data_IF_176584923518
#
_entry.id   IF_176584923518
#
_cell.length_a   1.000
_cell.length_b   1.000
_cell.length_c   1.000
_cell.angle_alpha   90.00
_cell.angle_beta   90.00
_cell.angle_gamma   90.00
#
_symmetry.space_group_name_H-M   'P 1'
#
loop_
_entity.id
_entity.type
_entity.pdbx_description
1 polymer ?
#
# COMPACT_ATOMS: atom_id res chain seq x y z
N UNK A 1 10.27 65.20 -10.26
CA UNK A 1 11.50 64.77 -10.30
C UNK A 1 12.97 64.75 -8.99
N UNK A 2 12.46 65.72 -7.93
CA UNK A 2 13.28 65.55 -6.92
C UNK A 2 12.70 64.29 -5.81
N UNK A 3 11.58 64.19 -5.57
CA UNK A 3 11.23 62.24 -4.91
C UNK A 3 11.07 61.51 -5.40
N UNK A 4 12.03 61.50 -6.97
CA UNK A 4 11.88 59.98 -7.00
C UNK A 4 13.57 59.54 -6.98
N UNK A 5 14.38 60.71 -6.59
CA UNK A 5 15.77 60.64 -6.51
C UNK A 5 16.08 59.96 -4.94
N UNK A 6 14.99 60.83 -4.01
CA UNK A 6 15.03 60.33 -2.68
C UNK A 6 14.55 58.96 -2.39
N UNK A 7 13.45 58.14 -3.11
CA UNK A 7 12.99 57.02 -3.06
C UNK A 7 14.20 56.11 -3.66
N UNK A 8 14.49 56.58 -4.57
CA UNK A 8 16.16 55.33 -5.27
C UNK A 8 17.26 55.44 -4.15
N UNK A 9 17.58 56.74 -3.47
CA UNK A 9 18.86 56.77 -2.56
C UNK A 9 18.44 55.80 -1.16
N UNK A 10 17.07 56.04 -0.62
CA UNK A 10 16.90 55.04 0.31
C UNK A 10 16.39 53.74 0.36
N UNK A 11 16.14 53.22 -0.64
CA UNK A 11 16.27 51.71 -1.54
C UNK A 11 17.68 51.59 -1.46
N UNK A 12 18.41 52.26 -1.87
CA UNK A 12 19.72 51.69 -2.01
C UNK A 12 20.48 51.33 -0.72
N UNK A 13 20.62 52.66 0.48
CA UNK A 13 20.83 52.24 1.57
C UNK A 13 20.51 51.26 2.34
N UNK A 14 19.01 50.99 2.27
CA UNK A 14 18.77 49.63 3.00
C UNK A 14 18.98 48.40 2.05
N UNK A 15 19.42 48.47 1.10
CA UNK A 15 19.96 47.70 0.07
C UNK A 15 21.31 47.20 0.36
N UNK A 16 22.01 48.13 0.89
CA UNK A 16 23.87 48.01 1.58
C UNK A 16 23.29 47.50 3.24
N UNK A 17 22.34 47.77 3.59
CA UNK A 17 22.53 47.45 4.93
C UNK A 17 22.02 45.88 5.29
N UNK A 18 21.78 45.03 4.13
CA UNK A 18 21.39 43.92 4.02
C UNK A 18 22.70 42.93 3.67
N UNK A 19 23.84 43.43 3.06
CA UNK A 19 24.84 43.40 2.64
C UNK A 19 25.87 43.05 4.10
N UNK A 20 25.61 44.11 4.90
CA UNK A 20 26.94 44.10 5.84
C UNK A 20 26.58 44.05 7.31
N UNK A 21 25.37 42.56 7.37
CA UNK A 21 24.86 41.68 8.48
C UNK A 21 24.99 40.79 8.44
N UNK A 22 25.81 40.19 7.57
CA UNK A 22 26.46 38.94 7.49
C UNK A 22 28.11 38.84 7.29
N UNK A 23 28.81 39.51 8.51
CA UNK A 23 29.83 38.77 8.84
C UNK A 23 29.72 37.93 10.20
N UNK A 24 29.50 36.92 9.83
CA UNK A 24 29.86 35.84 10.72
C UNK A 24 31.41 35.64 11.04
N UNK A 25 31.43 36.69 11.87
CA UNK A 25 33.17 36.36 12.24
C UNK A 25 33.17 34.71 11.88
N UNK A 26 34.72 33.76 11.26
CA UNK A 26 35.24 32.69 11.77
C UNK A 26 35.35 32.46 12.94
N UNK A 27 34.48 31.69 13.81
CA UNK A 27 34.54 30.99 14.80
C UNK A 27 36.24 30.15 14.90
N UNK A 28 37.14 30.51 15.12
CA UNK A 28 38.35 29.97 15.04
C UNK A 28 38.21 29.15 16.35
N UNK A 29 37.36 28.46 15.99
CA UNK A 29 37.36 26.78 17.08
C UNK A 29 38.81 26.56 16.93
N UNK A 30 40.05 26.68 17.63
CA UNK A 30 41.27 25.84 17.72
C UNK A 30 40.55 24.18 17.95
N UNK A 31 40.35 23.45 16.93
CA UNK A 31 40.32 21.91 16.59
C UNK A 31 41.25 21.20 16.46
N UNK A 32 42.40 21.89 16.60
CA UNK A 32 43.43 21.24 17.06
C UNK A 32 43.95 20.42 18.30
N UNK A 33 43.04 20.84 19.11
CA UNK A 33 43.42 19.97 20.83
C UNK A 33 41.70 18.73 20.92
N UNK A 34 40.73 18.75 20.16
CA UNK A 34 39.65 18.03 19.94
C UNK A 34 40.83 16.80 18.98
N UNK A 35 41.48 15.85 19.64
CA UNK A 35 41.52 14.58 19.63
C UNK A 35 39.95 13.84 18.91
N UNK A 36 39.77 14.06 17.78
CA UNK A 36 38.69 13.48 17.07
C UNK A 36 38.79 11.76 16.89
N UNK A 37 38.93 11.04 18.23
CA UNK A 37 39.07 9.50 18.20
C UNK A 37 37.70 9.28 17.79
N UNK A 38 37.54 8.66 16.46
CA UNK A 38 36.34 8.04 16.08
C UNK A 38 36.08 6.68 16.57
N UNK A 39 35.82 6.22 17.45
CA UNK A 39 35.39 4.80 18.20
C UNK A 39 34.22 4.15 17.69
N UNK A 40 34.32 2.91 17.93
CA UNK A 40 33.34 1.75 17.56
C UNK A 40 32.66 1.17 18.30
N UNK A 41 31.52 1.18 18.47
CA UNK A 41 30.97 0.02 19.08
C UNK A 41 30.42 -1.13 18.27
N UNK A 42 30.49 -2.33 18.41
CA UNK A 42 29.68 -3.61 17.50
C UNK A 42 28.93 -4.03 18.79
N UNK A 43 27.35 -4.14 18.16
CA UNK A 43 26.35 -4.74 19.01
C UNK A 43 26.29 -5.95 17.85
N UNK A 44 26.66 -7.09 18.10
CA UNK A 44 26.01 -9.02 17.54
C UNK A 44 24.90 -9.23 18.43
N UNK A 45 24.82 -9.19 19.66
CA UNK A 45 23.47 -9.59 20.39
C UNK A 45 22.24 -8.97 19.54
N UNK A 46 21.70 -9.53 18.74
CA UNK A 46 20.36 -9.07 17.63
C UNK A 46 19.59 -10.48 18.13
N UNK A 47 18.23 -9.99 18.55
CA UNK A 47 17.10 -10.87 18.82
C UNK A 47 15.61 -10.33 18.10
N UNK A 48 14.77 -11.02 18.14
CA UNK A 48 13.65 -10.63 17.42
C UNK A 48 12.51 -11.53 17.70
N UNK A 49 11.45 -11.47 17.10
CA UNK A 49 10.39 -12.12 16.74
C UNK A 49 9.25 -11.96 15.84
N UNK A 50 8.76 -13.03 15.23
CA UNK A 50 7.78 -12.33 14.14
C UNK A 50 6.51 -12.25 14.96
N UNK A 51 5.71 -11.75 14.25
CA UNK A 51 4.36 -11.64 14.56
C UNK A 51 3.18 -11.00 13.33
N UNK A 52 2.03 -11.85 13.38
CA UNK A 52 1.13 -11.62 11.96
C UNK A 52 -0.26 -10.81 12.18
N UNK A 53 -0.37 -9.99 11.42
CA UNK A 53 -1.78 -9.10 10.97
C UNK A 53 -2.41 -9.50 9.95
N UNK A 54 -3.75 -8.62 9.86
CA UNK A 54 -4.30 -8.94 8.79
C UNK A 54 -3.83 -8.71 7.39
N UNK A 55 -3.44 -9.16 6.60
CA UNK A 55 -2.93 -8.35 5.35
C UNK A 55 -3.00 -7.28 4.70
N UNK A 56 -2.36 -6.55 4.55
CA UNK A 56 -2.53 -5.17 4.17
C UNK A 56 -2.42 -5.20 2.60
N UNK A 57 -3.92 -5.38 1.74
CA UNK A 57 -3.60 -5.65 0.31
C UNK A 57 -4.56 -4.08 -0.08
N UNK A 58 -5.14 -3.68 0.78
CA UNK A 58 -5.39 -2.80 0.13
C UNK A 58 -5.00 -1.71 -0.48
N UNK A 59 -5.87 -0.64 -1.41
CA UNK A 59 -4.94 0.47 -2.15
C UNK A 59 -3.71 -0.60 -2.80
N UNK A 60 -4.19 -1.33 -3.43
CA UNK A 60 -2.96 -1.79 -4.40
C UNK A 60 -3.42 -1.95 -5.53
N UNK A 61 -2.43 -1.62 -6.69
CA UNK A 61 -2.78 -1.42 -8.07
C UNK A 61 -3.43 -2.56 -8.95
N UNK A 62 -3.47 -3.68 -8.11
CA UNK A 62 -4.17 -5.27 -8.77
C UNK A 62 -4.98 -5.92 -8.10
N UNK A 63 -5.99 -6.50 -8.45
CA UNK A 63 -6.93 -7.71 -7.68
C UNK A 63 -6.63 -8.56 -8.35
N UNK A 64 -6.78 -9.73 -7.62
CA UNK A 64 -6.38 -11.08 -7.16
C UNK A 64 -7.96 -12.26 -7.03
N UNK A 65 -7.77 -12.85 -8.13
CA UNK A 65 -8.55 -14.06 -7.59
C UNK A 65 -8.23 -15.82 -7.85
N UNK A 66 -8.06 -16.28 -7.01
CA UNK A 66 -7.30 -17.99 -7.37
C UNK A 66 -6.77 -18.56 -6.64
N UNK A 67 -5.99 -19.30 -6.94
CA UNK A 67 -4.20 -19.76 -6.56
C UNK A 67 -3.36 -19.38 -7.22
N UNK A 68 -2.18 -18.78 -6.86
CA UNK A 68 -0.63 -18.48 -7.35
C UNK A 68 0.47 -19.00 -6.18
N UNK A 69 0.95 -19.98 -6.50
CA UNK A 69 2.09 -20.72 -5.04
C UNK A 69 1.57 -21.20 -4.10
N UNK A 70 1.48 -20.27 -2.84
CA UNK A 70 0.89 -20.82 -1.61
C UNK A 70 0.13 -20.04 -1.42
N UNK A 71 -0.33 -18.69 -1.80
CA UNK A 71 -1.33 -17.58 -1.50
C UNK A 71 -2.55 -18.45 -2.55
N UNK A 72 -3.91 -18.16 -1.93
CA UNK A 72 -5.30 -18.53 -2.19
C UNK A 72 -6.26 -17.24 -2.45
N UNK A 73 -6.71 -16.62 -3.27
CA UNK A 73 -7.11 -15.30 -2.81
C UNK A 73 -8.93 -15.89 -3.23
N UNK A 74 -9.86 -15.51 -2.68
CA UNK A 74 -10.97 -16.07 -2.30
C UNK A 74 -11.94 -15.12 -3.48
N UNK A 75 -11.80 -14.11 -3.29
CA UNK A 75 -12.84 -13.44 -4.28
C UNK A 75 -11.85 -11.83 -4.69
N UNK A 76 -12.55 -11.29 -4.87
CA UNK A 76 -11.98 -9.35 -5.28
C UNK A 76 -13.53 -9.05 -5.29
N UNK A 77 -13.21 -7.85 -4.52
CA UNK A 77 -14.68 -7.33 -3.98
C UNK A 77 -14.77 -5.75 -4.54
N UNK A 78 -15.98 -4.89 -4.72
CA UNK A 78 -16.29 -4.11 -5.78
C UNK A 78 -16.95 -3.07 -5.53
N UNK A 79 -16.84 -2.21 -4.68
CA UNK A 79 -18.10 -1.22 -4.28
C UNK A 79 -18.40 -0.01 -5.23
N UNK A 80 -19.56 0.42 -5.91
CA UNK A 80 -20.30 1.51 -6.77
C UNK A 80 -20.56 2.60 -5.67
N UNK A 81 -20.62 3.95 -6.03
CA UNK A 81 -20.54 5.06 -5.42
C UNK A 81 -22.46 5.09 -5.30
N UNK A 82 -22.98 5.78 -4.73
CA UNK A 82 -24.76 5.57 -4.04
C UNK A 82 -25.17 6.39 -5.29
N UNK A 83 -24.22 7.89 -5.39
CA UNK A 83 -24.76 8.54 -6.07
C UNK A 83 -24.70 9.02 -7.47
N UNK A 84 -24.11 8.03 -8.33
CA UNK A 84 -24.08 8.17 -9.55
C UNK A 84 -25.10 7.36 -9.95
N UNK A 85 -26.02 7.18 -9.78
CA UNK A 85 -27.23 6.41 -10.16
C UNK A 85 -28.21 7.93 -10.26
N UNK A 86 -28.34 8.70 -10.05
CA UNK A 86 -29.23 9.76 -10.09
C UNK A 86 -30.18 9.94 -11.32
N UNK A 87 -29.33 9.63 -12.55
CA UNK A 87 -29.61 9.59 -13.91
C UNK A 87 -30.74 9.05 -13.94
N UNK A 88 -30.98 7.59 -13.50
CA UNK A 88 -31.62 6.71 -13.96
C UNK A 88 -33.05 6.53 -12.89
N UNK A 89 -32.72 7.38 -12.07
CA UNK A 89 -34.29 7.46 -11.22
C UNK A 89 -35.59 8.40 -11.78
N UNK A 90 -35.40 8.82 -13.38
CA UNK A 90 -35.73 9.67 -13.58
C UNK A 90 -36.53 8.69 -14.69
N UNK A 91 -38.26 9.19 -14.30
CA UNK A 91 -39.05 7.96 -15.34
C UNK A 91 -39.25 8.38 -17.28
N UNK A 92 -38.27 9.06 -17.59
CA UNK A 92 -37.71 9.91 -18.94
C UNK A 92 -36.83 8.76 -19.56
N UNK A 93 -36.20 7.97 -18.84
CA UNK A 93 -34.82 7.05 -19.27
C UNK A 93 -35.58 5.81 -18.72
N UNK A 94 -35.07 5.27 -20.21
CA UNK A 94 -35.18 3.68 -20.02
C UNK A 94 -33.50 3.45 -20.07
N UNK A 95 -33.38 2.10 -19.33
CA UNK A 95 -32.09 1.85 -19.77
C UNK A 95 -31.96 0.12 -20.55
N UNK A 96 -31.35 0.24 -21.79
CA UNK A 96 -31.24 -0.63 -22.69
C UNK A 96 -30.24 -1.72 -22.56
N UNK A 97 -29.49 -1.52 -21.79
CA UNK A 97 -28.02 -2.64 -21.54
C UNK A 97 -27.26 -2.22 -20.26
N UNK A 98 -26.76 -2.93 -19.89
CA UNK A 98 -25.96 -2.49 -19.21
C UNK A 98 -24.66 -3.62 -18.77
N UNK A 99 -23.38 -3.38 -18.74
CA UNK A 99 -22.48 -3.99 -18.09
C UNK A 99 -21.68 -3.79 -16.99
N UNK A 100 -20.88 -4.91 -16.39
CA UNK A 100 -19.96 -4.52 -15.33
C UNK A 100 -18.30 -4.96 -16.24
N UNK A 101 -17.74 -4.71 -16.25
CA UNK A 101 -15.98 -4.60 -17.06
C UNK A 101 -15.10 -4.25 -16.00
N UNK A 102 -14.19 -5.21 -16.09
CA UNK A 102 -12.97 -5.26 -15.64
C UNK A 102 -11.84 -5.62 -16.41
N UNK A 103 -10.74 -4.86 -16.09
CA UNK A 103 -9.41 -5.11 -17.13
C UNK A 103 -8.53 -6.03 -17.01
N UNK A 104 -7.64 -6.85 -17.23
CA UNK A 104 -6.36 -7.59 -17.23
C UNK A 104 -5.22 -7.37 -18.29
N UNK A 105 -3.98 -6.90 -17.80
CA UNK A 105 -2.61 -7.49 -18.63
C UNK A 105 -2.31 -8.79 -19.57
N UNK A 106 -3.08 -8.91 -18.68
CA UNK A 106 -2.53 -11.29 -18.71
C UNK A 106 -3.70 -11.61 -20.48
N UNK A 107 -2.92 -11.52 -21.05
CA UNK A 107 -3.37 -12.26 -23.11
C UNK A 107 -3.59 -13.47 -22.49
N UNK A 108 -3.19 -13.96 -21.72
CA UNK A 108 -3.71 -16.15 -21.33
C UNK A 108 -4.56 -15.79 -20.84
N UNK A 109 -5.67 -15.20 -20.84
CA UNK A 109 -7.20 -14.98 -20.22
C UNK A 109 -8.16 -16.09 -21.23
N UNK A 110 -8.35 -17.58 -20.77
CA UNK A 110 -9.06 -17.97 -21.98
C UNK A 110 -10.40 -17.40 -22.04
N UNK A 111 -11.10 -17.91 -23.63
CA UNK A 111 -12.26 -17.18 -23.73
C UNK A 111 -13.87 -17.53 -23.19
N UNK A 112 -13.19 -18.22 -21.98
CA UNK A 112 -14.44 -18.53 -20.88
C UNK A 112 -14.05 -18.66 -19.68
N UNK A 113 -13.10 -17.83 -19.36
CA UNK A 113 -12.78 -18.14 -17.71
C UNK A 113 -14.00 -18.35 -16.90
N UNK A 114 -13.68 -19.71 -16.11
CA UNK A 114 -14.50 -19.67 -15.01
C UNK A 114 -14.85 -19.05 -14.30
N UNK A 115 -14.76 -17.52 -14.33
CA UNK A 115 -14.97 -16.71 -13.17
C UNK A 115 -16.21 -16.11 -12.72
N UNK A 116 -16.49 -16.06 -11.77
CA UNK A 116 -18.21 -16.05 -11.64
C UNK A 116 -18.28 -14.46 -10.89
N UNK A 117 -19.64 -13.82 -11.30
CA UNK A 117 -19.16 -12.54 -10.66
C UNK A 117 -20.97 -12.45 -9.95
N UNK A 118 -21.38 -11.93 -8.97
CA UNK A 118 -22.07 -11.94 -7.60
C UNK A 118 -22.43 -10.76 -7.01
N UNK A 119 -23.44 -10.56 -6.93
CA UNK A 119 -24.37 -8.68 -6.19
C UNK A 119 -25.09 -9.35 -5.04
N UNK A 120 -24.54 -8.30 -4.37
CA UNK A 120 -25.84 -7.67 -3.25
C UNK A 120 -26.03 -6.64 -3.02
N UNK A 121 -26.98 -6.20 -2.47
CA UNK A 121 -27.57 -4.82 -2.19
C UNK A 121 -26.99 -4.37 -0.75
N UNK A 122 -26.37 -5.25 -0.13
CA UNK A 122 -25.82 -4.91 1.43
C UNK A 122 -24.23 -4.19 1.29
N UNK A 123 -23.76 -3.28 2.14
CA UNK A 123 -22.14 -2.93 2.19
C UNK A 123 -21.59 -3.73 3.08
N UNK A 124 -20.25 -4.00 2.63
CA UNK A 124 -20.15 -5.42 3.27
C UNK A 124 -19.10 -4.71 3.50
N UNK A 125 -17.93 -4.03 3.03
CA UNK A 125 -16.78 -3.43 3.14
C UNK A 125 -16.64 -2.09 2.98
N UNK A 126 -15.33 -1.27 3.53
CA UNK A 126 -14.80 -0.33 3.18
C UNK A 126 -13.54 -0.32 3.36
N UNK A 127 -12.60 -0.26 1.59
CA UNK A 127 -11.37 -0.49 1.66
C UNK A 127 -10.41 0.61 2.68
N UNK A 128 -10.62 1.02 3.42
CA UNK A 128 -9.68 1.86 4.86
C UNK A 128 -9.69 1.11 5.59
N UNK A 129 -11.41 0.77 5.71
CA UNK A 129 -11.57 -0.05 7.53
C UNK A 129 -11.95 -1.83 7.80
N UNK A 130 -11.94 -1.64 6.44
CA UNK A 130 -12.43 -3.54 7.19
C UNK A 130 -10.98 -4.27 6.75
N UNK A 131 -11.28 -5.49 7.55
CA UNK A 131 -10.15 -6.50 7.82
C UNK A 131 -10.52 -7.66 6.68
N UNK A 132 -9.16 -8.27 6.09
CA UNK A 132 -9.28 -8.79 5.54
C UNK A 132 -9.73 -10.18 6.15
N UNK A 133 -9.46 -10.48 7.83
CA UNK A 133 -10.24 -11.20 8.47
C UNK A 133 -11.48 -11.38 8.49
N UNK A 134 -12.15 -10.41 8.28
CA UNK A 134 -13.52 -10.15 8.76
C UNK A 134 -14.34 -11.09 7.20
N UNK A 135 -14.07 -10.02 6.26
CA UNK A 135 -14.67 -9.97 4.57
C UNK A 135 -14.21 -11.70 4.13
N UNK A 136 -13.20 -12.58 4.94
CA UNK A 136 -13.43 -14.05 4.63
C UNK A 136 -13.98 -15.00 5.32
N UNK A 137 -14.60 -14.59 5.41
CA UNK A 137 -15.89 -15.11 6.06
C UNK A 137 -17.24 -14.88 5.65
N UNK A 138 -17.32 -14.35 4.44
CA UNK A 138 -18.59 -13.58 3.71
C UNK A 138 -19.11 -15.11 2.78
N UNK A 139 -19.91 -15.01 3.04
CA UNK A 139 -20.19 -16.53 1.68
C UNK A 139 -20.90 -15.73 0.64
N UNK A 140 -19.63 -15.58 -0.05
CA UNK A 140 -20.55 -14.53 -1.27
C UNK A 140 -21.27 -15.30 -2.12
N UNK A 141 -20.90 -16.69 -2.06
CA UNK A 141 -21.69 -17.61 -3.17
C UNK A 141 -23.08 -17.57 -2.69
N UNK A 142 -23.43 -17.72 -2.04
CA UNK A 142 -24.97 -16.86 -1.81
C UNK A 142 -25.66 -16.10 -2.01
N UNK A 143 -24.93 -15.12 -2.85
CA UNK A 143 -25.23 -13.35 -3.05
C UNK A 143 -25.80 -13.87 -4.65
N UNK A 144 -26.50 -13.27 -5.38
CA UNK A 144 -27.13 -13.68 -6.71
C UNK A 144 -26.01 -13.58 -7.74
N UNK A 145 -26.09 -14.64 -8.41
CA UNK A 145 -25.31 -15.24 -9.30
C UNK A 145 -25.57 -14.58 -10.88
N UNK A 146 -24.40 -13.59 -11.51
CA UNK A 146 -24.83 -13.43 -12.31
C UNK A 146 -24.05 -14.40 -13.89
N UNK A 147 -23.09 -15.12 -13.40
CA UNK A 147 -22.50 -15.58 -14.24
C UNK A 147 -21.24 -15.56 -14.50
N UNK A 148 -20.66 -16.36 -15.78
CA UNK A 148 -19.67 -16.11 -16.41
C UNK A 148 -19.02 -14.99 -17.47
N UNK A 149 -17.95 -13.97 -17.58
CA UNK A 149 -17.99 -12.67 -18.63
C UNK A 149 -17.84 -13.52 -19.88
N UNK A 150 -17.79 -12.30 -20.95
CA UNK A 150 -17.39 -12.69 -21.92
C UNK A 150 -15.95 -12.11 -22.36
N UNK A 151 -15.05 -12.77 -23.02
CA UNK A 151 -13.98 -11.91 -22.97
C UNK A 151 -13.53 -11.18 -24.04
N UNK A 152 -13.13 -9.86 -24.11
CA UNK A 152 -13.19 -9.41 -25.58
C UNK A 152 -11.48 -8.44 -25.30
N UNK A 153 -10.85 -8.96 -26.56
CA UNK A 153 -9.50 -8.01 -26.96
C UNK A 153 -9.67 -7.30 -27.07
N UNK A 154 -8.81 -5.89 -26.26
CA UNK A 154 -8.77 -4.16 -27.14
C UNK A 154 -7.25 -4.45 -27.22
N UNK A 155 -7.13 -3.81 -28.27
CA UNK A 155 -5.35 -3.83 -28.73
C UNK A 155 -5.53 -2.14 -29.14
N UNK A 156 -4.95 -1.50 -28.65
CA UNK A 156 -4.47 -0.39 -28.44
C UNK A 156 -3.59 0.33 -29.85
N UNK A 157 -3.68 0.47 -30.52
CA UNK A 157 -3.14 1.14 -32.22
C UNK A 157 -2.54 2.27 -32.13
N UNK A 158 -3.39 2.91 -30.84
CA UNK A 158 -2.53 4.44 -30.78
C UNK A 158 -0.81 4.71 -31.04
N UNK A 159 -0.50 3.97 -30.08
CA UNK A 159 1.35 3.82 -30.27
C UNK A 159 1.85 3.15 -31.03
N UNK A 160 2.93 4.11 -32.23
CA UNK A 160 3.35 2.89 -33.32
C UNK A 160 4.48 2.34 -32.87
N UNK A 161 5.00 2.64 -31.38
CA UNK A 161 6.13 1.72 -30.70
C UNK A 161 5.78 0.58 -29.99
N UNK A 162 4.55 0.24 -29.51
CA UNK A 162 4.26 -0.80 -28.83
C UNK A 162 2.53 -1.14 -29.14
N UNK A 163 2.36 -1.95 -28.92
CA UNK A 163 1.00 -2.63 -29.30
C UNK A 163 0.80 -3.28 -27.97
N UNK A 164 -0.09 -2.22 -27.20
CA UNK A 164 -0.56 -2.73 -25.77
C UNK A 164 -1.92 -3.39 -25.93
N UNK A 165 -2.06 -4.84 -25.77
CA UNK A 165 -2.94 -5.59 -25.76
C UNK A 165 -3.56 -5.89 -23.67
N UNK A 166 -5.04 -5.42 -24.25
CA UNK A 166 -5.61 -5.39 -22.73
C UNK A 166 -6.75 -6.54 -22.92
N UNK A 167 -7.10 -7.29 -22.06
CA UNK A 167 -7.88 -8.10 -21.93
C UNK A 167 -9.33 -7.75 -21.71
N UNK A 168 -10.44 -7.63 -21.57
CA UNK A 168 -11.55 -7.15 -20.87
C UNK A 168 -12.51 -8.17 -20.30
N UNK A 169 -13.14 -7.92 -19.67
CA UNK A 169 -13.70 -9.17 -18.91
C UNK A 169 -15.19 -8.72 -18.80
N UNK A 170 -15.88 -8.64 -19.36
CA UNK A 170 -17.47 -8.35 -19.59
C UNK A 170 -18.45 -9.08 -19.02
N UNK A 171 -19.66 -8.33 -18.27
CA UNK A 171 -20.31 -9.41 -17.33
C UNK A 171 -22.13 -8.51 -18.18
N UNK A 172 -22.99 -8.86 -18.89
CA UNK A 172 -24.22 -8.65 -18.85
C UNK A 172 -25.18 -8.90 -17.99
N UNK A 173 -25.16 -7.64 -17.17
CA UNK A 173 -25.79 -7.37 -15.60
C UNK A 173 -27.51 -6.78 -15.52
N UNK A 174 -27.61 -6.99 -17.23
CA UNK A 174 -29.18 -6.81 -17.15
C UNK A 174 -30.60 -6.85 -16.13
N UNK A 175 -30.19 -8.18 -16.06
CA UNK A 175 -30.85 -9.07 -15.05
C UNK A 175 -31.11 -7.85 -13.71
N UNK A 176 -30.56 -7.57 -13.18
CA UNK A 176 -30.04 -6.68 -12.11
C UNK A 176 -30.65 -5.06 -12.38
N UNK A 177 -30.54 -5.04 -13.28
CA UNK A 177 -31.10 -3.42 -13.57
C UNK A 177 -32.12 -2.73 -12.86
N UNK A 178 -33.43 -3.57 -12.71
CA UNK A 178 -34.35 -3.38 -11.29
C UNK A 178 -33.73 -3.01 -10.38
N UNK A 179 -33.18 -3.52 -9.88
CA UNK A 179 -32.85 -3.77 -8.20
C UNK A 179 -31.63 -2.49 -8.39
N UNK A 180 -30.58 -2.56 -9.25
CA UNK A 180 -29.52 -1.52 -9.43
C UNK A 180 -30.11 0.01 -9.87
N UNK A 181 -30.90 0.02 -10.42
CA UNK A 181 -31.34 1.43 -10.79
C UNK A 181 -32.54 2.07 -9.68
N UNK A 182 -32.84 1.19 -8.53
CA UNK A 182 -34.09 1.09 -7.36
C UNK A 182 -33.28 2.47 -6.53
N UNK A 183 -33.72 2.94 -5.99
CA UNK A 183 -33.53 4.18 -5.35
C UNK A 183 -33.49 4.09 -4.05
N UNK A 184 -34.07 2.97 -3.47
CA UNK A 184 -33.98 2.03 -2.54
C UNK A 184 -32.41 1.41 -2.06
N UNK A 185 -32.17 0.96 -3.20
CA UNK A 185 -30.78 0.44 -3.17
C UNK A 185 -29.31 1.65 -2.56
N UNK A 186 -28.82 1.60 -1.35
CA UNK A 186 -28.00 1.98 -0.99
C UNK A 186 -26.28 1.84 -1.34
N UNK A 187 -26.44 0.46 -1.79
CA UNK A 187 -25.21 0.05 -1.42
C UNK A 187 -25.37 -1.11 -3.01
N UNK A 188 -24.37 -1.07 -3.45
CA UNK A 188 -23.93 -1.97 -5.12
C UNK A 188 -22.61 -2.69 -4.88
N UNK A 189 -22.61 -3.75 -4.11
CA UNK A 189 -21.39 -4.11 -4.31
C UNK A 189 -21.53 -6.04 -5.09
N UNK A 190 -20.36 -5.89 -5.60
CA UNK A 190 -20.17 -7.01 -6.66
C UNK A 190 -18.87 -8.28 -6.27
N UNK A 191 -18.70 -9.47 -6.24
CA UNK A 191 -17.76 -10.21 -6.04
C UNK A 191 -17.22 -10.86 -7.14
N UNK A 192 -15.87 -11.09 -7.46
CA UNK A 192 -15.65 -12.55 -8.40
C UNK A 192 -15.19 -12.96 -7.72
N UNK A 193 -15.45 -14.47 -7.65
CA UNK A 193 -14.81 -15.90 -7.33
C UNK A 193 -14.84 -16.98 -8.63
N UNK A 194 -13.63 -17.64 -7.99
CA UNK A 194 -13.60 -18.95 -9.01
C UNK A 194 -14.80 -19.91 -7.63
N UNK A 195 -15.23 -21.18 -8.54
CA UNK A 195 -15.46 -22.40 -8.22
C UNK A 195 -14.31 -23.03 -7.31
N UNK A 196 -14.66 -23.45 -6.05
CA UNK A 196 -13.76 -24.24 -5.54
C UNK A 196 -13.27 -25.64 -6.01
N UNK A 197 -12.25 -25.46 -5.88
CA UNK A 197 -10.65 -26.20 -6.45
C UNK A 197 -10.31 -25.94 -7.60
N UNK A 198 -10.63 -25.00 -7.94
CA UNK A 198 -10.03 -23.99 -9.39
C UNK A 198 -8.82 -23.72 -8.77
N UNK A 199 -7.61 -24.26 -10.17
CA UNK A 199 -5.94 -23.84 -9.94
C UNK A 199 -6.20 -22.62 -10.90
N UNK A 200 -6.77 -22.19 -11.54
CA UNK A 200 -6.76 -20.47 -12.45
C UNK A 200 -6.53 -19.54 -10.85
N UNK A 201 -5.67 -18.50 -12.05
CA UNK A 201 -5.60 -17.48 -11.33
C UNK A 201 -5.38 -16.18 -12.16
N UNK A 202 -5.93 -14.77 -11.86
CA UNK A 202 -6.79 -14.22 -12.27
C UNK A 202 -5.94 -12.68 -11.99
N UNK A 203 -5.26 -11.94 -12.82
CA UNK A 203 -4.39 -10.70 -12.44
C UNK A 203 -5.49 -9.56 -13.07
N UNK A 204 -6.13 -8.76 -12.17
CA UNK A 204 -7.25 -7.59 -12.70
C UNK A 204 -6.71 -6.22 -12.36
N UNK A 205 -6.82 -5.61 -13.20
CA UNK A 205 -6.57 -3.58 -12.74
C UNK A 205 -7.48 -3.68 -11.58
N UNK A 206 -7.15 -3.05 -10.49
CA UNK A 206 -7.54 -2.63 -9.77
C UNK A 206 -7.71 -0.59 -9.92
N UNK A 207 -8.78 0.09 -9.22
CA UNK A 207 -8.70 1.42 -9.29
C UNK A 207 -7.74 2.00 -9.08
N UNK A 208 -6.61 1.38 -8.24
CA UNK A 208 -5.49 2.25 -8.18
C UNK A 208 -4.06 2.06 -9.32
N UNK A 209 -4.50 1.23 -10.42
CA UNK A 209 -3.60 1.06 -11.68
C UNK A 209 -3.17 2.09 -12.28
N UNK A 210 -4.11 2.90 -13.16
CA UNK A 210 -4.07 4.18 -13.67
C UNK A 210 -5.31 5.00 -13.52
N UNK A 211 -5.12 6.18 -14.10
CA UNK A 211 -5.73 7.34 -14.42
C UNK A 211 -7.10 7.16 -15.05
N UNK A 212 -7.98 5.95 -14.44
CA UNK A 212 -9.33 5.77 -14.62
C UNK A 212 -10.11 5.29 -15.87
N UNK A 213 -9.00 4.96 -17.04
CA UNK A 213 -9.24 4.07 -18.54
C UNK A 213 -9.36 2.57 -18.03
N UNK A 214 -8.68 1.68 -17.13
CA UNK A 214 -8.63 0.86 -16.66
C UNK A 214 -9.12 0.24 -15.52
N UNK A 215 -9.70 1.08 -15.04
CA UNK A 215 -10.41 1.48 -13.65
C UNK A 215 -11.70 0.49 -13.83
N UNK A 216 -12.11 -0.63 -12.79
CA UNK A 216 -13.51 -1.34 -13.13
C UNK A 216 -14.20 -0.74 -12.93
N UNK A 217 -15.46 -1.31 -13.84
CA UNK A 217 -16.82 -0.12 -14.20
C UNK A 217 -17.91 -0.85 -15.06
N UNK A 218 -19.24 0.20 -14.51
CA UNK A 218 -20.33 -0.09 -15.22
C UNK A 218 -20.54 0.60 -16.26
N UNK A 219 -21.01 0.37 -17.26
CA UNK A 219 -21.30 0.87 -18.68
C UNK A 219 -22.39 0.36 -18.71
N UNK A 220 -23.71 1.26 -19.04
CA UNK A 220 -24.84 1.84 -18.89
C UNK A 220 -25.33 2.85 -20.35
N UNK A 221 -26.05 1.46 -21.37
CA UNK A 221 -26.98 2.08 -22.05
C UNK A 221 -27.89 2.31 -22.12
N UNK A 222 -28.61 3.80 -22.03
CA UNK A 222 -29.93 4.23 -22.26
C UNK A 222 -30.21 4.97 -22.90
N UNK A 223 -31.50 5.06 -23.18
CA UNK A 223 -32.83 6.57 -24.10
C UNK A 223 -33.32 7.30 -22.67
N UNK A 224 -33.36 8.47 -23.02
CA UNK A 224 -34.12 9.35 -22.20
C UNK A 224 -34.98 10.07 -23.64
N UNK A 225 -36.10 10.26 -23.11
CA UNK A 225 -37.41 11.17 -24.44
C UNK A 225 -37.09 12.33 -23.10
N UNK A 226 -36.81 13.79 -24.49
CA UNK A 226 -36.73 14.74 -24.55
C UNK A 226 -38.00 15.47 -25.18
N UNK A 227 -38.74 16.44 -24.36
CA UNK A 227 -40.12 16.81 -24.69
C UNK A 227 -41.31 17.03 -23.99
N UNK A 228 -42.07 17.82 -23.87
CA UNK A 228 -43.13 17.93 -23.09
C UNK A 228 -44.08 17.55 -23.69
N UNK A 229 -44.13 17.00 -24.81
CA UNK A 229 -45.33 16.96 -26.17
C UNK A 229 -44.89 15.64 -26.70
N UNK A 230 -45.68 14.29 -26.47
CA UNK A 230 -46.01 13.08 -26.66
C UNK A 230 -45.75 13.02 -28.50
N UNK A 231 -46.48 13.85 -28.90
CA UNK A 231 -46.40 14.26 -30.44
C UNK A 231 -44.83 14.46 -30.91
N UNK A 232 -44.04 15.00 -30.03
CA UNK A 232 -42.61 15.60 -30.66
C UNK A 232 -41.49 15.15 -29.35
N UNK A 233 -41.67 13.94 -28.97
CA UNK A 233 -40.44 13.81 -28.43
C UNK A 233 -39.66 12.95 -29.04
N UNK A 234 -38.58 13.57 -28.51
CA UNK A 234 -36.90 13.27 -29.34
C UNK A 234 -36.47 12.25 -28.32
N UNK A 235 -35.79 10.72 -28.52
CA UNK A 235 -35.21 10.11 -27.90
C UNK A 235 -33.53 10.08 -28.52
N UNK A 236 -33.23 10.62 -27.23
CA UNK A 236 -31.49 10.84 -27.36
C UNK A 236 -31.23 9.09 -27.04
N UNK A 237 -29.96 8.53 -27.46
CA UNK A 237 -29.48 7.15 -26.75
C UNK A 237 -27.86 8.00 -26.51
N UNK A 238 -27.96 7.31 -25.62
CA UNK A 238 -26.46 7.90 -23.88
C UNK A 238 -25.93 6.48 -23.65
N UNK A 239 -24.58 6.60 -23.60
CA UNK A 239 -23.50 5.82 -22.18
C UNK A 239 -23.58 6.69 -21.13
N UNK A 240 -23.76 6.05 -19.90
CA UNK A 240 -22.68 6.27 -18.53
C UNK A 240 -22.28 5.75 -18.11
N UNK A 241 -20.73 6.31 -18.03
CA UNK A 241 -19.90 4.99 -17.01
C UNK A 241 -20.16 5.46 -16.22
N UNK A 242 -19.89 4.23 -14.94
CA UNK A 242 -19.70 4.42 -13.10
C UNK A 242 -18.52 3.55 -12.91
N UNK A 243 -17.63 4.00 -12.18
CA UNK A 243 -16.09 3.54 -11.65
C UNK A 243 -16.58 3.23 -10.86
N UNK A 244 -15.64 2.09 -10.43
CA UNK A 244 -15.96 1.47 -8.63
C UNK A 244 -15.18 2.81 -8.01
N UNK A 245 -15.85 2.91 -6.32
CA UNK A 245 -15.21 3.76 -5.33
C UNK A 245 -14.63 2.70 -4.29
N UNK A 246 -14.65 1.76 -4.62
CA UNK A 246 -13.74 0.66 -3.60
C UNK A 246 -13.39 -0.62 -4.23
N UNK A 247 -12.02 -0.85 -4.07
CA UNK A 247 -12.06 -2.25 -4.21
C UNK A 247 -10.73 -3.39 -3.45
N UNK A 248 -11.09 -4.69 -3.41
CA UNK A 248 -10.22 -5.02 -2.68
C UNK A 248 -10.07 -6.50 -2.81
N UNK A 249 -8.88 -6.94 -2.77
CA UNK A 249 -9.18 -8.96 -2.63
C UNK A 249 -8.71 -9.52 -1.63
N UNK A 250 -9.52 -9.94 -1.28
CA UNK A 250 -9.46 -10.93 0.01
C UNK A 250 -8.75 -12.35 -0.42
N UNK A 251 -8.13 -12.69 0.68
CA UNK A 251 -7.01 -13.69 0.53
C UNK A 251 -7.48 -14.32 1.78
N UNK A 252 -6.57 -15.58 1.61
CA UNK A 252 -6.77 -16.87 2.49
C UNK A 252 -5.21 -16.10 3.37
N UNK A 253 -5.55 -16.52 4.43
CA UNK A 253 -4.57 -16.15 5.72
C UNK A 253 -3.41 -17.44 5.71
N UNK A 254 -2.29 -17.17 5.67
CA UNK A 254 -1.63 -18.56 5.46
C UNK A 254 -0.70 -18.12 6.78
N UNK A 255 -0.80 -19.23 8.06
CA UNK A 255 -0.20 -18.98 9.23
C UNK A 255 1.28 -18.80 8.45
N UNK A 256 1.69 -18.09 9.81
CA UNK A 256 3.23 -18.34 10.08
C UNK A 256 4.01 -19.10 10.46
N UNK A 257 4.48 -20.32 9.96
CA UNK A 257 5.31 -21.78 10.82
C UNK A 257 5.85 -20.57 12.05
N UNK A 258 6.12 -20.51 13.26
CA UNK A 258 6.76 -20.03 14.24
C UNK A 258 7.50 -21.34 14.69
N UNK A 259 8.40 -22.07 13.80
CA UNK A 259 8.93 -22.96 14.38
C UNK A 259 10.71 -22.89 15.09
N UNK A 260 10.23 -21.56 15.99
CA UNK A 260 11.46 -21.75 16.83
C UNK A 260 12.93 -21.08 16.51
N UNK A 261 12.83 -21.45 15.17
CA UNK A 261 14.01 -20.86 14.19
C UNK A 261 13.73 -19.32 14.43
N UNK A 262 15.29 -19.04 15.11
CA UNK A 262 15.44 -17.50 15.04
C UNK A 262 15.90 -16.45 14.07
N UNK A 263 14.62 -17.04 12.98
CA UNK A 263 14.58 -16.01 11.56
C UNK A 263 13.23 -15.27 11.97
N UNK A 264 13.37 -13.90 11.34
CA UNK A 264 12.24 -13.26 10.88
C UNK A 264 12.04 -13.23 9.51
N UNK A 265 10.50 -13.44 9.35
CA UNK A 265 9.96 -13.51 7.68
C UNK A 265 9.05 -12.12 7.41
N UNK A 266 9.17 -11.51 6.65
CA UNK A 266 9.33 -10.01 6.47
C UNK A 266 7.94 -10.12 5.03
N UNK A 267 6.53 -10.32 5.12
CA UNK A 267 5.77 -10.50 3.70
C UNK A 267 4.33 -9.38 4.25
N UNK A 268 4.53 -9.11 2.60
CA UNK A 268 2.94 -8.29 2.67
C UNK A 268 1.41 -9.33 2.78
N UNK A 269 1.89 -9.83 1.74
CA UNK A 269 0.54 -11.03 1.58
C UNK A 269 0.47 -11.84 2.71
N UNK A 270 1.34 -12.20 3.73
CA UNK A 270 0.97 -13.07 4.46
C UNK A 270 0.88 -12.11 6.03
N UNK A 271 0.59 -10.62 5.90
CA UNK A 271 0.68 -9.99 7.06
C UNK A 271 1.97 -10.11 8.45
N UNK A 272 2.65 -10.68 7.63
CA UNK A 272 3.83 -11.03 8.43
C UNK A 272 5.11 -9.76 8.94
N UNK A 273 5.32 -9.37 10.12
CA UNK A 273 6.09 -8.37 10.54
C UNK A 273 6.95 -8.98 11.32
N UNK A 274 7.70 -8.28 12.10
CA UNK A 274 9.26 -8.38 12.78
C UNK A 274 9.44 -7.52 14.24
N UNK A 275 9.56 -7.75 15.00
CA UNK A 275 10.09 -7.20 16.29
C UNK A 275 11.61 -7.19 16.36
N UNK A 276 12.62 -6.28 16.09
CA UNK A 276 14.27 -6.63 16.54
C UNK A 276 14.35 -5.84 17.52
N UNK A 277 14.61 -6.61 18.95
CA UNK A 277 15.43 -5.95 19.80
C UNK A 277 16.80 -5.98 19.73
N UNK A 278 17.60 -4.68 20.05
CA UNK A 278 19.04 -4.30 19.91
C UNK A 278 19.34 -3.59 21.03
N UNK A 279 20.08 -4.21 21.92
CA UNK A 279 20.54 -4.30 23.57
C UNK A 279 21.26 -2.60 23.60
N UNK A 280 20.41 -1.34 22.94
CA UNK A 280 21.21 0.30 22.71
C UNK A 280 20.47 1.00 24.08
N UNK A 281 20.92 1.74 25.03
CA UNK A 281 20.43 2.51 25.74
C UNK A 281 21.31 3.47 26.16
N UNK A 282 21.33 4.63 26.50
CA UNK A 282 21.76 5.79 27.26
C UNK A 282 23.00 5.50 27.76
N UNK A 283 23.34 4.87 28.42
CA UNK A 283 24.72 4.14 28.99
C UNK A 283 25.69 3.28 28.15
N UNK A 284 24.84 3.22 26.66
CA UNK A 284 25.83 2.23 26.03
C UNK A 284 27.07 2.90 25.41
N UNK A 285 27.11 4.26 25.10
CA UNK A 285 28.22 5.65 25.14
C UNK A 285 28.58 6.10 25.93
N UNK A 286 29.79 6.63 26.06
CA UNK A 286 30.24 7.45 26.99
C UNK A 286 29.16 9.21 27.10
N UNK A 287 28.73 9.76 27.99
CA UNK A 287 28.19 10.59 28.27
C UNK A 287 28.50 12.12 27.14
N UNK A 288 27.72 12.45 26.38
CA UNK A 288 27.68 13.49 25.37
C UNK A 288 28.45 13.01 23.78
N UNK A 289 28.48 11.62 23.88
CA UNK A 289 28.32 10.96 22.75
C UNK A 289 28.25 11.37 21.42
N UNK A 290 28.67 11.69 20.51
CA UNK A 290 27.93 12.05 18.77
C UNK A 290 28.12 10.77 18.16
N UNK A 291 26.95 10.55 17.67
CA UNK A 291 27.24 9.26 16.74
C UNK A 291 27.33 9.50 15.20
N UNK A 292 27.90 9.37 14.75
CA UNK A 292 28.85 9.50 13.46
C UNK A 292 27.85 8.91 12.36
N UNK A 293 27.67 7.39 12.52
CA UNK A 293 26.92 6.43 11.71
C UNK A 293 26.61 5.48 12.86
N UNK A 294 25.27 4.65 12.15
CA UNK A 294 24.79 3.67 12.98
C UNK A 294 23.89 3.06 11.99
N UNK A 295 24.40 2.22 12.09
CA UNK A 295 24.23 0.69 10.66
C UNK A 295 23.87 -0.51 10.86
N UNK A 296 22.71 -0.96 11.30
CA UNK A 296 22.25 -1.84 11.43
C UNK A 296 22.49 -2.98 9.83
N UNK A 297 23.03 -4.39 10.11
CA UNK A 297 23.31 -5.49 8.65
C UNK A 297 22.54 -6.39 9.51
N UNK A 298 21.71 -6.64 8.33
CA UNK A 298 21.00 -8.20 8.75
C UNK A 298 21.24 -9.15 7.38
N UNK A 299 21.45 -10.55 7.78
CA UNK A 299 21.57 -11.32 6.32
C UNK A 299 20.68 -12.33 5.85
N UNK A 300 20.24 -12.52 4.86
CA UNK A 300 19.22 -13.35 4.59
C UNK A 300 19.16 -14.45 4.61
N UNK A 301 18.20 -15.65 4.99
CA UNK A 301 18.34 -17.27 5.02
C UNK A 301 17.76 -17.56 3.86
N UNK A 302 18.64 -18.15 3.33
CA UNK A 302 17.69 -19.27 2.13
C UNK A 302 18.18 -18.36 0.79
N UNK A 303 17.46 -18.35 -0.21
CA UNK A 303 17.43 -17.87 -1.13
C UNK A 303 17.84 -16.27 -1.62
N UNK A 304 18.59 -15.45 -2.08
CA UNK A 304 18.71 -14.34 -2.33
C UNK A 304 18.04 -13.26 -2.76
N UNK A 305 17.06 -12.13 -2.47
CA UNK A 305 16.42 -12.00 -2.89
C UNK A 305 16.31 -10.63 -2.74
N UNK A 306 16.95 -9.73 -4.35
CA UNK A 306 17.18 -8.50 -4.37
C UNK A 306 16.18 -7.03 -4.59
N UNK A 307 16.37 -6.34 -3.81
CA UNK A 307 15.30 -5.28 -4.18
C UNK A 307 14.33 -4.98 -3.42
N UNK A 308 14.16 -5.82 -2.72
CA UNK A 308 13.21 -6.17 -1.13
C UNK A 308 13.33 -5.11 -0.41
N UNK A 309 11.73 -3.67 -0.60
CA UNK A 309 12.41 -2.97 0.72
C UNK A 309 11.71 -3.48 1.65
N UNK A 310 12.34 -3.03 2.81
CA UNK A 310 12.05 -2.82 4.10
C UNK A 310 12.00 -1.47 4.64
N UNK A 311 11.11 -1.20 5.72
CA UNK A 311 10.69 -0.37 6.61
C UNK A 311 10.96 -0.50 8.03
N UNK A 312 11.59 0.26 8.86
CA UNK A 312 11.97 -0.08 10.20
C UNK A 312 11.14 1.35 10.50
N UNK A 313 10.74 0.87 11.86
CA UNK A 313 9.78 1.72 12.75
C UNK A 313 9.95 1.73 14.22
N UNK A 314 10.63 2.84 15.06
CA UNK A 314 11.20 2.60 16.64
C UNK A 314 9.35 2.63 16.95
N UNK A 315 9.61 1.38 18.12
CA UNK A 315 8.73 1.26 18.75
C UNK A 315 8.16 2.43 20.20
N UNK A 316 6.65 2.93 20.33
CA UNK A 316 6.42 3.48 21.85
C UNK A 316 6.73 2.37 23.22
N UNK A 317 6.07 1.65 23.03
CA UNK A 317 5.93 0.42 23.84
C UNK A 317 6.06 -1.17 23.49
N UNK A 318 6.00 -1.86 24.31
CA UNK A 318 5.73 -3.15 23.68
C UNK A 318 4.69 -3.84 24.46
N UNK A 319 3.49 -3.80 23.88
CA UNK A 319 2.62 -4.44 24.35
C UNK A 319 2.54 -6.00 25.06
N UNK A 320 1.96 -6.44 25.71
CA UNK A 320 1.58 -7.80 26.49
C UNK A 320 1.10 -8.10 25.66
N UNK A 321 1.76 -9.53 24.46
CA UNK A 321 1.13 -9.94 23.53
C UNK A 321 0.58 -11.60 24.15
N UNK A 322 -0.35 -11.47 23.82
CA UNK A 322 -0.67 -13.37 23.99
C UNK A 322 -1.08 -14.08 22.31
N UNK A 323 -0.97 -13.57 21.25
CA UNK A 323 -1.66 -14.17 20.47
C UNK A 323 -0.30 -13.78 19.42
N UNK A 324 -0.52 -14.68 18.37
CA UNK A 324 0.40 -14.38 17.37
C UNK A 324 0.11 -14.00 16.19
N UNK A 325 -1.82 -13.91 16.03
CA UNK A 325 -2.40 -12.93 14.70
C UNK A 325 -3.38 -12.32 15.54
N UNK A 326 -2.87 -10.83 14.90
CA UNK A 326 -3.87 -9.64 14.86
C UNK A 326 -5.00 -9.14 14.23
N UNK A 327 -6.09 -8.45 14.38
CA UNK A 327 -6.55 -7.97 13.80
C UNK A 327 -5.98 -6.38 12.99
N UNK A 328 -5.56 -5.80 13.72
CA UNK A 328 -5.04 -4.70 13.99
C UNK A 328 -3.39 -4.62 14.24
N UNK A 329 -2.58 -3.75 13.93
CA UNK A 329 -1.20 -3.87 14.11
C UNK A 329 -1.17 -3.53 16.28
N UNK A 330 -0.76 -4.52 16.84
CA UNK A 330 -0.53 -3.83 18.34
C UNK A 330 0.51 -3.40 18.49
N UNK A 331 1.65 -2.75 17.62
CA UNK A 331 2.40 -2.62 17.93
C UNK A 331 2.96 -1.07 17.15
N UNK A 332 2.43 -0.04 18.31
CA UNK A 332 2.36 1.54 17.61
C UNK A 332 4.37 1.80 17.59
N UNK A 333 4.08 2.77 16.46
CA UNK A 333 5.53 3.40 16.73
C UNK A 333 5.62 4.66 17.01
N UNK A 334 6.57 5.20 17.26
CA UNK A 334 7.11 6.63 17.75
C UNK A 334 6.75 7.61 16.39
N UNK A 335 6.04 7.45 15.20
CA UNK A 335 6.13 8.23 14.47
C UNK A 335 6.88 8.98 13.72
N UNK A 336 8.21 9.21 14.48
CA UNK A 336 9.36 9.74 14.04
C UNK A 336 10.57 8.50 14.20
N UNK A 337 11.46 9.42 13.43
CA UNK A 337 13.00 8.40 13.31
C UNK A 337 12.32 6.92 12.25
N UNK A 338 11.39 7.03 11.62
CA UNK A 338 11.54 5.91 10.74
C UNK A 338 12.96 5.93 9.59
N UNK A 339 13.08 4.51 9.18
CA UNK A 339 14.22 4.02 8.28
C UNK A 339 13.77 3.31 6.97
N UNK A 340 13.94 3.50 5.94
CA UNK A 340 13.81 2.41 4.99
C UNK A 340 15.06 1.63 3.82
N UNK A 341 15.32 0.73 3.57
CA UNK A 341 16.23 0.35 2.68
C UNK A 341 15.99 -0.83 1.85
N UNK A 342 16.58 -0.83 0.93
CA UNK A 342 16.56 -2.20 0.32
C UNK A 342 17.54 -3.33 0.73
N UNK A 343 17.32 -4.06 0.15
CA UNK A 343 18.10 -5.84 0.30
C UNK A 343 18.78 -5.34 -1.06
N UNK A 344 20.24 -5.91 -0.98
CA UNK A 344 21.27 -5.70 -2.35
C UNK A 344 21.94 -7.11 -1.33
N UNK A 345 22.29 -7.91 -2.57
CA UNK A 345 23.65 -8.92 -2.07
C UNK A 345 23.52 -9.54 -0.91
N UNK A 346 22.44 -10.41 -0.97
CA UNK A 346 21.97 -11.14 0.61
C UNK A 346 21.84 -10.42 1.69
N UNK A 347 22.15 -8.66 2.17
CA UNK A 347 21.99 -8.19 3.12
C UNK A 347 21.21 -6.82 2.76
N UNK A 348 20.29 -6.35 4.47
CA UNK A 348 19.71 -5.79 4.32
C UNK A 348 20.68 -4.76 5.74
N UNK A 349 20.80 -3.15 4.89
CA UNK A 349 21.69 -2.59 5.82
C UNK A 349 21.13 -0.92 5.61
N UNK A 350 20.42 -0.90 6.94
CA UNK A 350 19.53 -0.18 7.47
C UNK A 350 20.06 1.05 8.30
N UNK A 351 20.39 2.84 7.83
CA UNK A 351 20.21 3.84 9.62
C UNK A 351 19.47 3.58 10.55
N UNK A 352 20.34 3.76 11.72
CA UNK A 352 19.87 4.04 12.72
C UNK A 352 20.15 4.88 13.51
N UNK A 353 21.04 5.53 12.68
CA UNK A 353 22.14 6.85 13.52
C UNK A 353 20.98 8.12 14.20
N UNK A 354 19.97 8.63 13.64
CA UNK A 354 18.65 9.68 14.16
C UNK A 354 18.27 8.92 15.09
N UNK A 355 18.01 7.84 15.23
CA UNK A 355 17.17 7.44 16.41
C UNK A 355 18.09 6.73 17.82
N UNK A 356 19.02 6.56 17.19
CA UNK A 356 20.07 6.31 18.50
C UNK A 356 20.68 7.49 19.37
N UNK A 357 21.02 8.33 18.32
CA UNK A 357 21.50 10.00 18.82
C UNK A 357 20.69 10.21 19.88
N UNK A 358 18.98 10.08 19.41
CA UNK A 358 18.45 10.70 20.09
C UNK A 358 17.74 10.19 21.35
N UNK A 359 17.93 8.20 21.95
CA UNK A 359 18.11 7.62 22.47
C UNK A 359 19.03 8.27 23.60
N UNK A 360 20.32 8.35 23.09
CA UNK A 360 21.59 9.01 23.84
C UNK A 360 21.15 10.37 24.66
N UNK A 361 20.08 11.23 23.76
CA UNK A 361 20.42 12.84 24.03
C UNK A 361 19.00 12.82 25.19
N UNK A 362 18.16 12.08 25.65
CA UNK A 362 17.04 12.39 25.44
C UNK A 362 16.53 11.22 26.45
N UNK A 363 16.53 11.67 27.85
CA UNK A 363 15.64 10.63 29.16
C UNK A 363 14.98 10.46 29.20
N UNK A 364 14.11 10.60 28.43
CA UNK A 364 12.66 10.16 28.06
C UNK A 364 12.22 9.16 26.78
N UNK A 365 13.13 8.65 26.22
CA UNK A 365 13.13 8.05 24.84
C UNK A 365 13.89 6.53 25.23
N UNK A 366 13.22 5.88 25.54
CA UNK A 366 13.57 3.93 25.66
C UNK A 366 14.08 3.76 24.21
N UNK A 367 14.91 3.00 24.11
CA UNK A 367 14.88 1.91 23.02
C UNK A 367 14.00 0.78 23.65
N UNK A 368 12.93 0.60 22.97
CA UNK A 368 12.14 -0.49 23.44
C UNK A 368 11.53 -2.00 22.23
N UNK A 369 12.09 -1.69 20.90
CA UNK A 369 12.29 -2.47 19.97
C UNK A 369 11.94 -1.73 18.63
N UNK A 370 12.41 -2.73 17.54
CA UNK A 370 12.30 -1.78 16.40
C UNK A 370 11.14 -2.57 15.37
N UNK A 371 10.02 -2.14 14.87
CA UNK A 371 9.46 -2.80 13.86
C UNK A 371 9.96 -2.76 12.47
N UNK A 372 9.47 -4.02 12.07
CA UNK A 372 10.31 -4.23 10.67
C UNK A 372 8.89 -4.98 9.63
N UNK A 373 8.57 -4.00 8.55
CA UNK A 373 7.47 -3.87 7.54
C UNK A 373 8.07 -3.99 6.81
N UNK A 374 7.23 -4.76 5.54
CA UNK A 374 7.40 -4.75 4.28
C UNK A 374 7.28 -3.50 3.39
N UNK A 375 7.97 -3.00 2.78
CA UNK A 375 7.39 -1.37 2.01
C UNK A 375 5.98 -1.66 1.22
N UNK A 376 4.85 -0.76 1.06
CA UNK A 376 4.01 -1.00 0.30
C UNK A 376 4.33 -1.15 -1.23
N UNK A 377 5.64 -0.84 -1.61
CA UNK A 377 6.56 -1.18 -3.10
C UNK A 377 6.60 -1.92 -3.79
N UNK A 378 7.09 -3.31 -2.49
CA UNK A 378 7.28 -4.86 -2.92
C UNK A 378 6.21 -5.02 -3.98
N UNK A 379 6.71 -6.20 -4.55
CA UNK A 379 5.63 -7.33 -5.51
C UNK A 379 5.14 -7.85 -4.01
N UNK A 380 3.24 -8.23 -4.38
CA UNK A 380 2.82 -8.83 -2.99
C UNK A 380 3.04 -10.53 -2.63
N UNK A 381 3.39 -10.68 -3.50
CA UNK A 381 4.05 -12.17 -3.04
C UNK A 381 5.25 -12.64 -2.33
N UNK A 382 6.00 -11.11 -2.71
CA UNK A 382 7.66 -11.35 -2.55
C UNK A 382 7.84 -11.19 -0.95
N UNK A 383 8.59 -12.15 0.06
CA UNK A 383 8.74 -12.15 1.09
C UNK A 383 10.61 -12.54 1.28
N UNK A 384 10.80 -11.81 2.83
CA UNK A 384 12.32 -11.80 2.38
C UNK A 384 12.34 -12.40 4.35
N UNK A 385 13.02 -13.56 4.22
CA UNK A 385 13.31 -13.94 5.62
C UNK A 385 14.99 -13.77 6.24
N UNK A 386 15.32 -12.96 7.38
CA UNK A 386 16.16 -12.99 7.84
C UNK A 386 16.71 -13.73 9.21
N UNK A 387 18.14 -15.07 9.05
CA UNK A 387 18.65 -15.21 9.88
C UNK A 387 19.64 -14.68 10.94
N UNK A 388 18.90 -14.32 12.19
CA UNK A 388 19.13 -13.34 13.69
C UNK A 388 20.55 -14.01 13.83
N UNK A 389 20.48 -15.70 13.88
CA UNK A 389 22.17 -16.29 14.46
C UNK A 389 23.02 -16.35 13.13
N UNK A 390 22.68 -15.18 12.08
CA UNK A 390 24.14 -15.06 11.41
C UNK A 390 25.20 -14.77 11.89
N UNK A 391 26.54 -14.79 11.75
CA UNK A 391 27.66 -14.18 12.32
C UNK A 391 27.68 -12.82 11.70
N UNK A 392 27.45 -12.51 10.95
CA UNK A 392 27.78 -11.02 10.32
C UNK A 392 26.95 -10.12 10.49
N UNK A 393 25.29 -10.38 11.20
CA UNK A 393 24.62 -9.68 12.04
C UNK A 393 25.35 -8.86 12.69
N UNK A 394 25.12 -7.58 12.59
CA UNK A 394 25.50 -6.72 13.83
C UNK A 394 25.04 -5.12 13.37
N UNK A 395 24.81 -4.45 14.33
CA UNK A 395 24.71 -2.95 14.86
C UNK A 395 26.15 -2.49 15.20
N UNK A 396 26.81 -1.45 13.54
CA UNK A 396 28.02 -1.18 14.15
C UNK A 396 27.90 0.69 14.06
N UNK A 397 28.28 1.42 14.76
CA UNK A 397 28.20 2.46 15.29
C UNK A 397 29.48 3.26 15.51
N UNK A 398 29.63 4.64 14.64
CA UNK A 398 30.51 5.34 14.95
C UNK A 398 30.39 6.49 15.83
N UNK A 399 31.65 6.77 16.78
CA UNK A 399 30.72 8.03 17.42
C UNK A 399 32.06 8.69 18.12
N UNK A 400 31.77 9.31 17.93
CA UNK A 400 33.02 10.93 18.70
C UNK A 400 32.67 11.28 20.67
N UNK A 401 33.82 10.76 21.19
CA UNK A 401 33.65 10.97 22.52
C UNK A 401 33.87 12.21 23.16
N UNK A 402 34.09 13.30 24.17
CA UNK A 402 34.40 14.39 24.46
C UNK A 402 35.26 14.16 25.03
#
# INVERSE_FOLDING_TARGET
>A
MKSFRLFFGLCFTCFLYFFSSCSEEPIYNDLSNIDNNIDTLLITDISGYNYQISPDISGYNKLFVGSKEEFTFLSSLFNFPSNSWDTFFDSTVTVDSIFFKVFSGDSLIENNPNLNLYFSTDSIFDESNSLVSELRNVAYDEWVNVGIPSVEVVIDTSDTISTFQETVLKWDIGSLVETIIDTLTLHRTFSLSLPSGSSSFFELYSREYSSGSLDPKIEVYYRREIGSNPDSSVVDTLTRIIYVSEDISVIETLEIDDNGNNNILISRARGSRAILNIPFDSLSLPQYSVIRSANLSLFQHGDSLDNFSVRMDPLKFLPDSGSSIFNADPYENLGLYFSSAKVASNKLQISLKSYFQSVLMTDSLTNVGLKFSASTTNDLFESVNFDLNHVNNKLEIFYVSP
#
